data_IF_515726530302
#
_entry.id   IF_515726530302
#
_cell.length_a   1.000
_cell.length_b   1.000
_cell.length_c   1.000
_cell.angle_alpha   90.00
_cell.angle_beta   90.00
_cell.angle_gamma   90.00
#
_symmetry.space_group_name_H-M   'P 1'
#
loop_
_entity.id
_entity.type
_entity.pdbx_description
1 polymer ?
#
# COMPACT_ATOMS: atom_id res chain seq x y z
N UNK A 1 2.48 -27.99 -26.27
CA UNK A 1 1.47 -27.80 -25.42
C UNK A 1 1.86 -27.34 -23.89
N UNK A 2 0.83 -27.13 -23.19
CA UNK A 2 0.89 -26.79 -21.58
C UNK A 2 1.80 -27.71 -20.98
N UNK A 3 1.10 -29.11 -21.09
CA UNK A 3 1.60 -30.20 -20.25
C UNK A 3 3.22 -30.25 -20.83
N UNK A 4 3.62 -30.16 -22.10
CA UNK A 4 4.86 -30.22 -22.25
C UNK A 4 5.61 -29.09 -21.36
N UNK A 5 5.21 -27.84 -21.49
CA UNK A 5 5.59 -26.78 -20.75
C UNK A 5 5.76 -27.32 -19.28
N UNK A 6 5.18 -27.41 -18.94
CA UNK A 6 4.94 -27.67 -17.12
C UNK A 6 6.12 -29.28 -17.00
N UNK A 7 6.42 -29.95 -17.48
CA UNK A 7 7.08 -30.77 -17.60
C UNK A 7 9.03 -30.62 -17.59
N UNK A 8 8.97 -29.69 -18.74
CA UNK A 8 10.17 -28.83 -19.30
C UNK A 8 10.58 -27.60 -18.51
N UNK A 9 9.77 -27.35 -17.82
CA UNK A 9 9.43 -25.99 -16.78
C UNK A 9 11.16 -25.65 -16.76
N UNK A 10 12.08 -26.31 -16.02
CA UNK A 10 13.49 -25.75 -15.88
C UNK A 10 14.37 -25.84 -16.91
N UNK A 11 14.17 -26.21 -18.47
CA UNK A 11 14.76 -26.02 -19.16
C UNK A 11 14.20 -24.76 -19.61
N UNK A 12 12.88 -24.76 -19.59
CA UNK A 12 12.38 -23.41 -20.58
C UNK A 12 12.54 -21.98 -19.95
N UNK A 13 13.03 -22.55 -18.84
CA UNK A 13 13.53 -21.50 -17.74
C UNK A 13 14.78 -21.02 -17.89
N UNK A 14 15.45 -21.75 -18.09
CA UNK A 14 16.56 -21.67 -18.40
C UNK A 14 17.23 -20.49 -19.94
N UNK A 15 16.46 -21.00 -20.95
CA UNK A 15 16.20 -20.51 -21.85
C UNK A 15 15.29 -18.98 -22.05
N UNK A 16 14.94 -18.76 -21.05
CA UNK A 16 14.37 -17.45 -21.11
C UNK A 16 15.04 -16.40 -20.13
N UNK A 17 15.98 -16.89 -18.93
CA UNK A 17 16.47 -16.47 -18.51
C UNK A 17 17.76 -15.77 -19.25
N UNK A 18 18.31 -16.66 -19.97
CA UNK A 18 19.20 -16.40 -20.85
C UNK A 18 19.05 -15.34 -21.48
N UNK A 19 17.88 -15.29 -22.43
CA UNK A 19 17.44 -14.52 -23.53
C UNK A 19 17.15 -13.07 -22.62
N UNK A 20 16.26 -13.03 -21.39
CA UNK A 20 15.81 -11.67 -20.91
C UNK A 20 16.99 -10.46 -20.46
N UNK A 21 17.73 -11.99 -19.85
CA UNK A 21 19.48 -11.14 -19.09
C UNK A 21 19.73 -10.10 -20.50
N UNK A 22 19.73 -10.42 -21.53
CA UNK A 22 20.32 -9.37 -22.64
C UNK A 22 19.59 -8.20 -23.17
N UNK A 23 19.02 -8.06 -22.23
CA UNK A 23 18.16 -6.06 -22.44
C UNK A 23 17.38 -5.77 -20.88
N UNK A 24 17.67 -4.55 -20.90
CA UNK A 24 16.40 -4.00 -19.80
C UNK A 24 15.42 -4.31 -19.34
N UNK A 25 14.70 -4.37 -18.64
CA UNK A 25 13.41 -4.81 -18.15
C UNK A 25 12.37 -3.76 -19.03
N UNK A 26 12.76 -2.79 -19.09
CA UNK A 26 11.77 -1.65 -19.95
C UNK A 26 11.31 -1.38 -21.26
N UNK A 27 13.13 -1.93 -22.15
CA UNK A 27 12.97 -2.42 -23.02
C UNK A 27 11.81 -3.82 -23.17
N UNK A 28 12.53 -4.84 -22.57
CA UNK A 28 11.35 -5.91 -22.44
C UNK A 28 10.28 -6.10 -22.89
N UNK A 29 9.78 -4.66 -21.52
CA UNK A 29 8.18 -4.29 -21.47
C UNK A 29 7.72 -4.02 -22.51
N UNK A 30 8.51 -2.75 -23.14
CA UNK A 30 8.05 -2.28 -24.19
C UNK A 30 7.94 -3.39 -25.60
N UNK A 31 8.59 -4.14 -25.91
CA UNK A 31 8.73 -5.14 -26.72
C UNK A 31 7.40 -6.60 -26.62
N UNK A 32 7.46 -6.66 -25.01
CA UNK A 32 5.71 -7.65 -25.07
C UNK A 32 4.57 -6.96 -25.28
N UNK A 33 4.39 -5.84 -24.92
CA UNK A 33 3.65 -4.68 -25.42
C UNK A 33 3.14 -5.00 -26.78
N UNK A 34 4.38 -4.96 -27.45
CA UNK A 34 3.97 -4.35 -28.91
C UNK A 34 3.74 -5.65 -29.46
N UNK A 35 4.03 -7.17 -29.13
CA UNK A 35 4.09 -8.39 -29.17
C UNK A 35 2.30 -8.97 -29.21
N UNK A 36 2.00 -7.82 -28.24
CA UNK A 36 0.53 -8.22 -27.53
C UNK A 36 0.39 -9.43 -26.10
N UNK A 37 1.71 -9.46 -25.66
CA UNK A 37 1.90 -10.28 -24.71
C UNK A 37 1.65 -9.60 -23.15
N UNK A 38 0.87 -10.05 -22.40
CA UNK A 38 0.89 -9.65 -21.11
C UNK A 38 2.17 -9.83 -20.51
N UNK A 39 2.57 -8.29 -20.00
CA UNK A 39 3.91 -8.87 -18.92
C UNK A 39 3.47 -7.01 -17.90
N UNK A 40 4.20 -7.29 -17.35
CA UNK A 40 4.47 -6.09 -15.97
C UNK A 40 5.36 -6.30 -15.18
N UNK A 41 6.08 -5.45 -14.80
CA UNK A 41 7.02 -5.07 -14.00
C UNK A 41 6.80 -5.50 -12.20
N UNK A 42 7.88 -5.98 -11.51
CA UNK A 42 7.88 -6.30 -9.93
C UNK A 42 8.09 -4.93 -9.51
N UNK A 43 7.51 -4.40 -8.94
CA UNK A 43 8.01 -2.76 -8.43
C UNK A 43 8.17 -3.24 -6.82
N UNK A 44 9.44 -2.79 -6.40
CA UNK A 44 9.25 -2.14 -5.17
C UNK A 44 8.01 -1.33 -4.59
N UNK A 45 7.91 -0.93 -3.31
CA UNK A 45 7.12 0.11 -2.95
C UNK A 45 7.05 1.24 -3.27
N UNK A 46 8.83 2.18 -3.23
CA UNK A 46 9.28 2.75 -3.65
C UNK A 46 8.79 3.49 -5.12
N UNK A 47 8.80 2.17 -5.66
CA UNK A 47 8.67 2.48 -7.48
C UNK A 47 7.30 2.04 -7.58
N UNK A 48 6.06 1.38 -6.69
CA UNK A 48 5.14 1.90 -6.72
C UNK A 48 4.38 3.17 -6.25
N UNK A 49 4.68 4.11 -5.37
CA UNK A 49 4.71 5.43 -5.29
C UNK A 49 4.53 6.39 -6.07
N UNK A 50 5.76 6.35 -7.21
CA UNK A 50 6.26 6.30 -8.27
C UNK A 50 5.63 6.82 -9.36
N UNK A 51 4.71 5.25 -9.15
CA UNK A 51 4.48 5.12 -10.55
C UNK A 51 3.41 6.00 -11.28
N UNK A 52 3.37 6.36 -12.26
CA UNK A 52 2.62 7.49 -12.43
C UNK A 52 0.88 7.43 -12.70
N UNK A 53 0.74 6.15 -13.16
CA UNK A 53 -0.71 5.40 -12.98
C UNK A 53 -1.40 5.05 -11.52
N UNK A 54 -0.51 4.90 -10.57
CA UNK A 54 -0.70 4.94 -9.12
C UNK A 54 -1.33 6.38 -8.61
N UNK A 55 -0.38 6.90 -8.88
CA UNK A 55 -0.69 8.53 -8.72
C UNK A 55 -2.00 9.34 -9.26
N UNK A 56 -2.01 8.91 -10.54
CA UNK A 56 -3.33 9.07 -11.26
C UNK A 56 -4.81 8.45 -10.32
N UNK A 57 -4.36 7.72 -10.38
CA UNK A 57 -5.30 7.13 -9.00
C UNK A 57 -5.29 7.58 -7.88
N UNK A 58 -4.64 8.42 -7.53
CA UNK A 58 -4.83 8.99 -6.22
C UNK A 58 -4.40 8.28 -4.99
N UNK A 59 -4.21 7.33 -5.41
CA UNK A 59 -3.70 6.05 -4.52
C UNK A 59 -2.34 6.59 -3.78
N UNK A 60 -1.71 7.22 -3.89
CA UNK A 60 -0.67 7.91 -2.64
C UNK A 60 -1.38 9.44 -2.27
N UNK A 61 -1.65 9.22 -0.94
CA UNK A 61 -1.94 10.17 -0.50
C UNK A 61 -1.36 11.27 0.46
N UNK A 62 -1.33 12.13 0.94
CA UNK A 62 0.16 12.74 1.88
C UNK A 62 -1.25 13.46 3.06
N UNK A 63 -0.66 12.98 4.73
CA UNK A 63 -1.68 13.31 5.69
C UNK A 63 -0.61 14.06 6.81
N UNK A 64 -0.93 15.24 6.79
CA UNK A 64 -0.17 15.67 8.27
C UNK A 64 -0.84 15.09 9.53
N UNK A 65 0.47 14.56 9.84
CA UNK A 65 0.33 13.67 11.67
C UNK A 65 1.37 14.55 12.54
N UNK A 66 0.51 14.75 12.87
CA UNK A 66 0.77 15.49 14.43
C UNK A 66 2.35 15.38 15.18
N UNK A 67 2.61 14.00 14.74
CA UNK A 67 4.32 13.61 15.77
C UNK A 67 5.22 13.44 14.15
N UNK A 68 4.89 12.87 13.30
CA UNK A 68 5.69 12.37 11.85
C UNK A 68 5.66 13.25 11.16
N UNK A 69 5.16 14.06 10.74
CA UNK A 69 5.00 15.44 10.09
C UNK A 69 4.18 14.94 8.62
N UNK A 70 4.48 14.96 7.56
CA UNK A 70 4.09 14.66 6.33
C UNK A 70 3.83 13.15 6.21
N UNK A 71 2.92 12.07 5.94
CA UNK A 71 3.15 10.84 5.98
C UNK A 71 2.35 10.27 4.93
N UNK A 72 3.12 9.80 3.68
CA UNK A 72 2.50 9.10 2.82
C UNK A 72 1.60 8.25 3.13
N UNK A 73 0.27 8.13 2.80
CA UNK A 73 -0.19 6.85 2.87
C UNK A 73 -1.09 6.40 1.58
N UNK A 74 -1.41 4.46 1.99
CA UNK A 74 -2.41 4.33 0.86
C UNK A 74 -3.60 4.93 0.55
N UNK A 75 -3.73 5.51 -0.97
CA UNK A 75 -5.17 6.12 -1.18
C UNK A 75 -6.21 4.99 -0.99
N UNK A 76 -7.67 5.46 -1.14
CA UNK A 76 -8.71 4.58 -1.00
C UNK A 76 -8.79 3.78 -2.21
N UNK A 77 -9.04 2.80 -2.61
CA UNK A 77 -8.96 2.55 -4.26
C UNK A 77 -10.23 2.26 -4.75
N UNK A 78 -11.30 1.97 -3.81
CA UNK A 78 -12.89 2.48 -4.64
C UNK A 78 -13.34 4.01 -4.73
N UNK A 79 -13.29 4.34 -6.04
CA UNK A 79 -13.67 5.94 -6.13
C UNK A 79 -14.90 5.77 -6.53
N UNK A 80 -16.20 6.50 -5.72
CA UNK A 80 -17.31 6.73 -6.04
C UNK A 80 -17.73 8.23 -6.27
N UNK A 81 -18.05 8.16 -7.20
CA UNK A 81 -18.57 9.41 -8.22
C UNK A 81 -19.44 10.31 -7.33
N UNK A 82 -20.42 9.91 -6.73
CA UNK A 82 -21.29 10.32 -5.97
C UNK A 82 -20.75 10.65 -4.43
N UNK A 83 -20.02 9.86 -3.74
CA UNK A 83 -19.94 9.63 -2.20
C UNK A 83 -18.42 9.46 -1.99
N UNK A 84 -17.68 10.23 -2.60
CA UNK A 84 -16.17 9.64 -2.73
C UNK A 84 -15.59 9.57 -1.15
N UNK A 85 -15.05 8.20 -1.34
CA UNK A 85 -14.78 8.09 0.34
C UNK A 85 -13.25 9.07 0.43
N UNK A 86 -12.90 9.30 1.91
CA UNK A 86 -12.01 10.61 2.51
C UNK A 86 -11.14 9.80 3.37
N UNK A 87 -10.17 10.12 3.54
CA UNK A 87 -8.85 9.85 4.32
C UNK A 87 -9.12 11.46 5.34
N UNK A 88 -9.44 11.06 6.19
CA UNK A 88 -9.74 12.75 6.76
C UNK A 88 -8.55 12.58 7.98
N UNK A 89 -7.70 11.26 8.87
CA UNK A 89 -7.66 11.74 9.83
C UNK A 89 -5.92 10.46 9.45
N UNK A 90 -5.03 11.11 10.06
CA UNK A 90 -3.65 10.27 10.01
C UNK A 90 -3.69 9.05 10.84
N UNK A 91 -2.99 7.76 11.11
CA UNK A 91 -3.11 7.30 11.82
C UNK A 91 -2.59 7.57 13.44
N UNK A 92 -3.83 7.36 14.47
CA UNK A 92 -3.69 7.80 15.84
C UNK A 92 -2.18 7.24 16.30
N UNK A 93 -1.33 8.11 17.48
CA UNK A 93 -0.12 7.34 18.53
C UNK A 93 -0.90 6.87 19.67
N UNK A 94 -0.18 6.15 20.18
CA UNK A 94 -0.64 5.22 21.26
C UNK A 94 -1.33 6.21 21.98
N UNK A 95 -2.74 5.79 22.93
CA UNK A 95 -3.29 6.48 24.17
C UNK A 95 -4.04 7.71 23.14
N UNK A 96 -3.74 8.26 21.85
CA UNK A 96 -4.22 9.55 21.48
C UNK A 96 -5.86 9.95 21.78
N UNK A 97 -6.49 8.60 21.81
CA UNK A 97 -7.90 9.34 21.77
C UNK A 97 -8.54 8.26 22.76
N UNK A 98 -7.95 7.88 24.11
CA UNK A 98 -8.61 7.00 25.42
C UNK A 98 -9.37 7.68 26.01
N UNK A 99 -8.96 9.37 26.56
CA UNK A 99 -9.92 10.02 26.96
C UNK A 99 -10.97 9.98 26.47
N UNK A 100 -11.25 10.74 25.36
CA UNK A 100 -12.06 10.13 24.15
C UNK A 100 -13.03 9.24 24.31
N UNK A 101 -12.74 8.00 24.17
CA UNK A 101 -13.72 7.09 24.25
C UNK A 101 -13.90 6.30 25.56
N UNK A 102 -13.12 6.99 26.56
CA UNK A 102 -13.72 6.08 27.96
C UNK A 102 -14.81 7.32 28.19
N UNK A 103 -14.78 8.46 27.92
CA UNK A 103 -15.58 9.79 28.20
C UNK A 103 -16.98 9.20 27.77
N UNK A 104 -16.80 9.21 25.87
CA UNK A 104 -18.26 8.39 25.59
C UNK A 104 -18.39 7.34 26.28
N UNK A 105 -17.84 5.87 26.47
CA UNK A 105 -18.56 5.14 27.78
C UNK A 105 -19.30 6.06 28.39
N UNK A 106 -18.91 6.91 29.32
CA UNK A 106 -20.19 7.40 30.33
C UNK A 106 -18.46 7.16 31.68
N UNK A 107 -17.36 7.21 31.50
CA UNK A 107 -16.59 7.20 32.47
C UNK A 107 -16.26 8.52 33.01
N UNK A 108 -16.13 8.88 34.52
CA UNK A 108 -16.14 10.76 34.83
C UNK A 108 -14.16 10.46 34.76
N UNK A 109 -13.18 11.94 34.52
CA UNK A 109 -12.09 12.45 34.65
C UNK A 109 -11.63 11.56 35.82
N UNK A 110 -12.19 11.63 36.38
CA UNK A 110 -11.12 11.01 38.00
C UNK A 110 -11.23 9.49 37.68
N UNK A 111 -12.01 8.95 37.00
CA UNK A 111 -12.07 7.45 36.80
C UNK A 111 -11.06 7.00 36.03
N UNK A 112 -10.90 7.94 34.66
CA UNK A 112 -9.70 8.02 34.16
C UNK A 112 -8.75 7.93 34.12
N UNK A 113 -8.58 9.11 34.82
CA UNK A 113 -6.99 9.18 35.64
C UNK A 113 -6.79 8.62 36.52
N UNK A 114 -7.58 7.11 37.41
CA UNK A 114 -7.36 6.12 38.01
C UNK A 114 -7.10 5.18 37.24
N UNK A 115 -7.51 4.82 36.43
CA UNK A 115 -6.70 3.64 35.18
C UNK A 115 -5.81 4.03 34.73
N UNK A 116 -5.23 5.52 34.24
CA UNK A 116 -4.37 5.83 33.49
C UNK A 116 -2.78 5.47 34.90
N UNK A 117 -3.04 6.01 36.07
CA UNK A 117 -2.22 5.68 37.05
C UNK A 117 -2.34 4.11 37.21
N UNK A 118 -3.01 3.71 37.05
CA UNK A 118 -2.85 1.81 37.64
C UNK A 118 -2.30 1.32 35.67
N UNK A 119 -2.11 1.89 35.19
CA UNK A 119 -1.19 1.14 33.72
C UNK A 119 -1.97 0.68 33.12
N UNK A 120 -3.13 -0.02 33.13
CA UNK A 120 -4.77 -0.14 32.73
C UNK A 120 -4.62 0.55 30.88
N UNK A 121 -5.02 1.69 30.99
CA UNK A 121 -4.89 2.72 29.64
C UNK A 121 -3.66 3.88 29.87
N UNK A 122 -3.25 3.63 28.37
CA UNK A 122 -2.44 4.42 28.02
C UNK A 122 -2.64 6.39 27.81
#
# INVERSE_FOLDING_TARGET
DNAGRIERYQDLAAILEEVFQRDTTANWLSRLEQAGVPAGPIYSLAQVYEDPHVRAREMVVEIEHPVAGTVRHIGIPVKLSDTPGRITRPAPTLGQHTDDVLEWLGLDKPAITRLRASGVVA
#
